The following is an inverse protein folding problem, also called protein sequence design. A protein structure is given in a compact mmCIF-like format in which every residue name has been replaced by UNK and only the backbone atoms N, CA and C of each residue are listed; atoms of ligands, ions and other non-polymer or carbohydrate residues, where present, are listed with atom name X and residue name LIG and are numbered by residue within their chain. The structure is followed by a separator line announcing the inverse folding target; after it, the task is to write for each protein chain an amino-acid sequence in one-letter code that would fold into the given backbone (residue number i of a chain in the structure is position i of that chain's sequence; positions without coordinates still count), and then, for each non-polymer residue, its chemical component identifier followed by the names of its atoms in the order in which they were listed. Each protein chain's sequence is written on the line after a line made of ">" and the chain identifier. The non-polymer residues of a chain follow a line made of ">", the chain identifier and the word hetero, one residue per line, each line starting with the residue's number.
data_IF_800821133146
#
_entry.id   IF_800821133146
#
_cell.length_a   1.000
_cell.length_b   1.000
_cell.length_c   1.000
_cell.angle_alpha   90.00
_cell.angle_beta   90.00
_cell.angle_gamma   90.00
#
_symmetry.space_group_name_H-M   'P 1'
#
loop_
_entity.id
_entity.type
_entity.pdbx_description
1 polymer ?
#
# COMPACT_ATOMS: atom_id res chain seq x y z
N UNK A 1 -21.14 33.03 0.08
CA UNK A 1 -21.55 31.43 0.24
C UNK A 1 -20.63 30.87 0.61
N UNK A 2 -20.59 30.24 1.99
CA UNK A 2 -19.39 29.95 2.50
C UNK A 2 -19.30 27.94 2.39
N UNK A 3 -20.51 27.62 1.73
CA UNK A 3 -20.53 26.13 1.55
C UNK A 3 -19.65 25.69 0.53
N UNK A 4 -19.52 26.59 -1.27
CA UNK A 4 -18.89 26.49 -2.59
C UNK A 4 -17.22 26.22 -2.21
N UNK A 5 -16.61 27.49 -1.18
CA UNK A 5 -15.61 26.86 -0.87
C UNK A 5 -14.92 25.54 0.06
N UNK A 6 -16.06 25.22 1.05
CA UNK A 6 -15.41 23.78 1.66
C UNK A 6 -16.01 22.99 0.91
N UNK A 7 -16.52 22.77 -0.47
CA UNK A 7 -16.41 21.78 -1.54
C UNK A 7 -15.46 22.09 -2.83
N UNK A 8 -15.20 22.97 -2.74
CA UNK A 8 -13.43 23.43 -3.28
C UNK A 8 -12.18 22.54 -3.12
N UNK A 9 -12.34 23.26 -1.82
CA UNK A 9 -11.25 22.87 -0.77
C UNK A 9 -11.09 21.26 -0.48
N UNK A 10 -12.11 20.36 -0.08
CA UNK A 10 -12.39 18.58 -0.50
C UNK A 10 -11.77 18.00 -1.79
N UNK A 11 -12.67 18.95 -2.89
CA UNK A 11 -12.17 18.51 -3.82
C UNK A 11 -10.23 18.63 -4.08
N UNK A 12 -10.25 19.54 -3.92
CA UNK A 12 -8.71 19.91 -3.62
C UNK A 12 -7.74 18.65 -3.15
N UNK A 13 -8.15 18.57 -1.96
CA UNK A 13 -7.66 17.50 -0.91
C UNK A 13 -7.70 16.30 -1.65
N UNK A 14 -9.23 15.45 -2.35
CA UNK A 14 -9.13 14.30 -3.51
C UNK A 14 -7.89 14.53 -4.01
N UNK A 15 -8.07 15.31 -4.75
CA UNK A 15 -7.20 15.42 -5.76
C UNK A 15 -5.00 14.87 -5.62
N UNK A 16 -4.71 15.99 -4.15
CA UNK A 16 -3.71 15.76 -3.32
C UNK A 16 -3.97 14.19 -3.06
N UNK A 17 -4.80 13.97 -2.12
CA UNK A 17 -4.64 12.49 -2.04
C UNK A 17 -4.17 11.41 -2.84
N UNK A 18 -4.49 11.69 -4.47
CA UNK A 18 -4.70 10.52 -5.59
C UNK A 18 -3.40 10.67 -5.58
N UNK A 19 -2.60 12.11 -5.69
CA UNK A 19 -1.01 12.23 -6.13
C UNK A 19 0.10 11.40 -4.81
N UNK A 20 -0.68 11.81 -3.73
CA UNK A 20 0.38 10.96 -2.58
C UNK A 20 0.55 9.44 -3.27
N UNK A 21 -1.18 8.87 -3.09
CA UNK A 21 -1.25 7.52 -3.71
C UNK A 21 0.28 7.21 -4.51
N UNK A 22 -0.47 7.81 -5.76
CA UNK A 22 0.69 7.53 -6.89
C UNK A 22 2.02 7.26 -6.51
N UNK A 23 2.69 8.78 -5.76
CA UNK A 23 3.70 8.94 -5.63
C UNK A 23 4.61 7.97 -4.78
N UNK A 24 3.76 6.65 -4.10
CA UNK A 24 3.49 6.41 -2.74
C UNK A 24 4.19 6.88 -1.60
N UNK A 25 4.11 7.99 -1.57
CA UNK A 25 4.39 8.99 -0.34
C UNK A 25 3.23 9.21 0.55
N UNK A 26 2.94 7.83 1.28
CA UNK A 26 1.76 7.55 2.29
C UNK A 26 1.80 8.73 3.71
N UNK A 27 3.02 9.15 3.86
CA UNK A 27 3.16 10.21 5.21
C UNK A 27 2.45 11.10 5.19
N UNK A 28 1.91 11.89 3.93
CA UNK A 28 1.05 12.73 4.02
C UNK A 28 -0.44 12.31 4.15
N UNK A 29 -0.45 11.32 3.79
CA UNK A 29 -2.17 11.02 4.03
C UNK A 29 -2.66 10.81 5.53
N UNK A 30 -2.08 11.22 6.03
CA UNK A 30 -2.50 11.28 7.70
C UNK A 30 -3.04 13.04 7.99
N UNK A 31 -1.85 13.68 7.65
CA UNK A 31 -2.79 15.05 7.38
C UNK A 31 -3.68 15.59 6.51
N UNK A 32 -3.83 14.75 5.17
CA UNK A 32 -4.84 15.11 4.45
C UNK A 32 -6.40 14.48 5.30
N UNK A 33 -6.24 13.51 6.20
CA UNK A 33 -7.29 13.07 6.58
C UNK A 33 -8.29 13.63 7.85
N UNK A 34 -7.47 14.71 8.63
CA UNK A 34 -8.01 15.82 9.48
C UNK A 34 -8.27 16.63 8.83
N UNK A 35 -7.95 17.13 7.96
CA UNK A 35 -8.26 18.66 6.75
C UNK A 35 -9.79 17.86 5.96
N UNK A 36 -9.63 16.69 5.34
CA UNK A 36 -10.82 16.18 4.80
C UNK A 36 -11.82 16.03 5.68
N UNK A 37 -12.21 15.58 6.85
CA UNK A 37 -12.67 15.77 7.93
C UNK A 37 -13.40 17.11 8.38
N UNK A 38 -12.33 18.14 8.69
CA UNK A 38 -12.63 19.64 8.72
C UNK A 38 -13.36 20.11 7.53
N UNK A 39 -13.47 20.11 6.34
CA UNK A 39 -14.12 20.50 5.34
C UNK A 39 -15.41 19.63 4.67
N UNK A 40 -15.48 18.60 5.39
CA UNK A 40 -16.68 17.75 5.06
C UNK A 40 -17.86 18.07 6.74
N UNK A 41 -17.61 18.66 7.53
CA UNK A 41 -18.02 19.06 8.31
C UNK A 41 -18.41 20.97 8.51
N UNK A 42 -17.35 21.62 7.40
CA UNK A 42 -18.23 22.70 6.75
C UNK A 42 -18.90 22.62 5.73
N UNK A 43 -19.31 21.98 5.27
CA UNK A 43 -20.27 21.42 4.09
C UNK A 43 -21.56 21.52 4.79
N UNK A 44 -22.41 22.48 3.93
CA UNK A 44 -23.58 22.37 5.11
C UNK A 44 -24.99 21.98 4.34
N UNK A 45 -24.79 22.30 2.87
CA UNK A 45 -25.46 22.35 1.49
C UNK A 45 -24.50 22.37 0.73
N UNK A 46 -23.75 21.23 0.01
CA UNK A 46 -23.48 21.14 -1.62
C UNK A 46 -24.98 20.75 -2.12
N UNK A 47 -24.80 21.43 -3.18
CA UNK A 47 -25.54 20.95 -4.63
C UNK A 47 -25.50 19.75 -4.70
N UNK A 48 -26.63 18.59 -6.21
CA UNK A 48 -26.72 17.10 -5.73
C UNK A 48 -25.03 17.36 -7.12
N UNK A 49 -24.84 18.27 -8.26
CA UNK A 49 -23.71 17.79 -9.15
C UNK A 49 -22.28 17.62 -8.02
N UNK A 50 -22.21 19.13 -7.33
CA UNK A 50 -21.25 18.71 -6.32
C UNK A 50 -20.90 17.60 -5.35
N UNK A 51 -22.21 16.89 -5.19
CA UNK A 51 -22.04 16.02 -4.00
C UNK A 51 -21.93 14.59 -5.18
N UNK A 52 -22.16 14.35 -6.13
CA UNK A 52 -21.80 13.48 -7.36
C UNK A 52 -20.22 13.56 -7.79
N UNK A 53 -19.78 14.66 -7.99
CA UNK A 53 -18.76 14.98 -7.87
C UNK A 53 -17.44 14.34 -6.71
N UNK A 54 -17.55 15.17 -5.63
CA UNK A 54 -16.86 14.54 -4.71
C UNK A 54 -17.31 13.13 -4.28
N UNK A 55 -18.14 11.93 -4.55
CA UNK A 55 -18.58 10.86 -4.60
C UNK A 55 -17.46 10.13 -5.52
N UNK A 56 -17.32 10.39 -6.62
CA UNK A 56 -16.62 10.23 -7.60
C UNK A 56 -15.23 10.11 -7.47
N UNK A 57 -15.10 10.97 -6.99
CA UNK A 57 -13.49 11.34 -6.53
C UNK A 57 -13.02 10.49 -5.43
N UNK A 58 -13.80 10.13 -4.27
CA UNK A 58 -13.60 9.44 -3.67
C UNK A 58 -13.32 7.93 -3.81
N UNK A 59 -14.50 7.58 -4.36
CA UNK A 59 -14.62 6.46 -5.31
C UNK A 59 -13.51 5.89 -5.40
N UNK A 60 -13.04 6.70 -6.42
CA UNK A 60 -11.62 6.12 -7.78
C UNK A 60 -10.06 6.50 -5.82
N UNK A 61 -10.09 7.40 -5.33
CA UNK A 61 -9.09 7.07 -4.29
C UNK A 61 -9.37 5.56 -3.72
N UNK A 62 -10.41 5.55 -3.39
CA UNK A 62 -10.40 4.20 -2.31
C UNK A 62 -10.06 2.88 -3.30
N UNK A 63 -10.23 2.86 -4.67
CA UNK A 63 -9.72 1.91 -5.44
C UNK A 63 -8.72 1.96 -5.37
N UNK A 64 -8.02 3.48 -5.80
CA UNK A 64 -6.45 3.70 -5.88
C UNK A 64 -6.01 2.64 -4.58
N UNK A 65 -6.03 3.38 -3.20
CA UNK A 65 -5.41 2.86 -2.59
C UNK A 65 -5.74 2.30 -2.40
N UNK A 66 -6.43 0.72 -2.10
CA UNK A 66 -6.51 -0.51 -2.28
C UNK A 66 -5.66 -0.99 -3.12
N UNK A 67 -5.60 -1.06 -4.16
CA UNK A 67 -4.78 -1.47 -5.48
C UNK A 67 -2.95 -1.09 -4.56
N UNK A 68 -2.90 -0.53 -3.75
CA UNK A 68 -1.39 0.21 -3.46
C UNK A 68 -1.39 -0.39 -2.37
N UNK A 69 -2.57 -0.69 -1.63
CA UNK A 69 -1.83 -1.40 -0.50
C UNK A 69 -2.05 -3.25 -0.83
N UNK A 70 -2.44 -3.39 -1.98
CA UNK A 70 -2.29 -4.91 -2.33
C UNK A 70 -1.17 -5.42 -3.24
N UNK A 71 -0.48 -4.09 -3.72
CA UNK A 71 0.96 -3.92 -4.32
C UNK A 71 2.46 -4.33 -3.19
N UNK A 72 1.83 -3.49 -2.31
CA UNK A 72 2.68 -3.61 -0.71
C UNK A 72 2.98 -4.85 -0.37
N UNK A 73 1.55 -5.59 0.20
CA UNK A 73 1.55 -6.59 0.48
C UNK A 73 2.11 -7.53 -0.35
N UNK A 74 2.08 -7.27 -1.37
CA UNK A 74 2.53 -8.75 -2.33
C UNK A 74 4.40 -8.68 -2.50
N UNK A 75 5.04 -7.16 -2.16
CA UNK A 75 6.26 -6.99 -2.01
C UNK A 75 6.31 -7.64 -1.04
N UNK A 76 6.37 -7.18 -0.04
CA UNK A 76 6.27 -8.15 1.56
C UNK A 76 6.56 -9.75 1.68
N UNK A 77 5.49 -10.53 1.12
CA UNK A 77 5.30 -11.87 0.66
C UNK A 77 6.60 -12.07 -0.20
N UNK A 78 6.80 -11.22 -1.25
CA UNK A 78 7.98 -11.79 -2.23
C UNK A 78 9.36 -11.41 -1.18
N UNK A 79 9.88 -10.21 -0.80
CA UNK A 79 10.71 -9.90 0.41
C UNK A 79 10.94 -11.36 1.37
N UNK A 80 9.66 -11.47 2.02
CA UNK A 80 10.01 -13.09 3.00
C UNK A 80 10.21 -13.87 2.00
N UNK A 81 9.83 -14.48 0.98
CA UNK A 81 9.61 -15.48 0.56
C UNK A 81 11.76 -15.49 0.48
N UNK A 82 12.20 -14.59 -0.49
CA UNK A 82 13.85 -14.29 -0.27
C UNK A 82 14.30 -14.69 0.78
N UNK A 83 13.88 -14.02 1.57
CA UNK A 83 14.65 -13.89 3.00
C UNK A 83 14.82 -14.97 3.76
N UNK A 84 13.76 -16.33 3.68
CA UNK A 84 13.13 -17.21 4.28
C UNK A 84 14.51 -17.95 2.74
N UNK A 85 14.80 -18.15 1.73
CA UNK A 85 15.33 -19.21 0.70
C UNK A 85 16.49 -18.63 0.94
N UNK A 86 17.03 -18.10 1.39
CA UNK A 86 18.41 -16.96 1.46
C UNK A 86 19.24 -17.94 3.02
N UNK A 87 18.37 -17.94 4.15
CA UNK A 87 18.35 -18.68 5.10
C UNK A 87 18.97 -19.95 5.17
N UNK A 88 18.95 -20.46 3.91
CA UNK A 88 19.47 -22.08 3.65
C UNK A 88 18.23 -22.97 4.03
N UNK A 89 18.11 -24.20 3.07
CA UNK A 89 17.18 -25.15 3.64
C UNK A 89 18.05 -26.36 4.46
N UNK A 90 17.58 -26.62 5.82
CA UNK A 90 17.59 -27.20 6.93
C UNK A 90 17.06 -28.75 6.13
N UNK A 91 17.68 -29.54 6.22
CA UNK A 91 17.79 -31.20 5.78
C UNK A 91 18.37 -31.60 6.45
N UNK A 92 17.41 -33.15 7.31
CA UNK A 92 17.93 -33.57 8.36
C UNK A 92 18.96 -34.84 7.64
N UNK A 93 20.04 -35.23 8.29
CA UNK A 93 20.88 -36.19 7.15
C UNK A 93 20.48 -37.59 8.16
N UNK A 94 20.82 -38.84 7.70
CA UNK A 94 20.58 -40.07 7.80
C UNK A 94 20.06 -40.68 9.19
N UNK A 95 20.73 -39.61 9.98
CA UNK A 95 20.59 -39.86 11.44
C UNK A 95 19.88 -39.24 11.97
N UNK A 96 19.09 -38.22 11.27
CA UNK A 96 17.75 -37.67 11.78
C UNK A 96 18.13 -36.29 12.88
N UNK A 97 19.42 -35.77 12.27
CA UNK A 97 19.91 -34.14 13.12
C UNK A 97 19.41 -33.21 11.77
N UNK A 98 19.28 -31.93 12.37
CA UNK A 98 19.07 -31.01 11.18
C UNK A 98 20.36 -30.68 10.77
N UNK A 99 21.08 -30.65 9.33
CA UNK A 99 21.96 -29.44 8.65
C UNK A 99 21.79 -28.79 8.18
N UNK A 100 22.21 -27.29 8.30
CA UNK A 100 21.82 -26.65 7.11
C UNK A 100 22.80 -26.58 6.08
N UNK A 101 21.95 -27.37 4.48
CA UNK A 101 22.26 -26.89 3.55
C UNK A 101 22.23 -25.31 3.24
N UNK A 102 23.69 -25.12 3.03
CA UNK A 102 23.99 -24.04 2.33
C UNK A 102 24.55 -24.04 1.39
N UNK A 103 24.23 -23.62 -0.15
CA UNK A 103 24.35 -23.32 -1.29
C UNK A 103 26.60 -22.78 -1.40
N UNK A 104 27.04 -23.76 -0.09
CA UNK A 104 28.84 -23.71 -0.36
C UNK A 104 29.29 -24.25 -1.76
N UNK A 105 29.92 -23.37 -2.41
CA UNK A 105 31.09 -23.70 -3.65
C UNK A 105 31.84 -25.28 -2.88
N UNK A 106 31.44 -26.54 -3.14
CA UNK A 106 31.84 -27.57 -2.86
C UNK A 106 31.86 -29.12 -3.40
N UNK A 107 32.76 -29.33 -4.31
CA UNK A 107 32.44 -30.53 -5.16
C UNK A 107 31.52 -31.64 -5.32
N UNK A 108 30.70 -31.43 -6.14
CA UNK A 108 30.34 -32.55 -6.71
C UNK A 108 31.32 -33.48 -7.32
N UNK A 109 31.63 -34.52 -6.49
CA UNK A 109 32.31 -35.80 -6.82
C UNK A 109 31.03 -36.32 -7.53
N UNK A 110 31.35 -36.72 -9.20
CA UNK A 110 30.42 -37.59 -10.08
C UNK A 110 30.92 -38.87 -9.78
N UNK A 111 30.35 -39.94 -9.22
CA UNK A 111 30.61 -41.22 -9.29
C UNK A 111 29.83 -41.74 -10.41
N UNK A 112 30.65 -42.66 -11.02
CA UNK A 112 30.38 -43.35 -12.31
C UNK A 112 29.81 -44.69 -11.94
#
# INVERSE_FOLDING_TARGET
>A
MPDTNAAEELISLLRLEREAIRSADFSDLVGLSDRKERAMAALTKPDGDTVEKIRALARENQTLLASALAGVRAAQARLKTIVTAAKGFESYDKEGRPRPIRRGSGDFERRA
#
